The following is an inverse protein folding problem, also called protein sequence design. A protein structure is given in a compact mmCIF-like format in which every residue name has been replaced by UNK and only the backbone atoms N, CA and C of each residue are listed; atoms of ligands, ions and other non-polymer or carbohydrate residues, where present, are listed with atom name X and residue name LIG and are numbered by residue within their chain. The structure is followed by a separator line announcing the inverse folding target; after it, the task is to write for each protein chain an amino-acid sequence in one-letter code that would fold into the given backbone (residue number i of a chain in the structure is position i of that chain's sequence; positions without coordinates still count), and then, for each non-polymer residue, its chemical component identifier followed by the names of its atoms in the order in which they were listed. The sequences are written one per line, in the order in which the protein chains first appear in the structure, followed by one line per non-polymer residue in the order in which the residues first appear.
data_IF_451510196335
#
_entry.id   IF_451510196335
#
_cell.length_a   1.000
_cell.length_b   1.000
_cell.length_c   1.000
_cell.angle_alpha   90.00
_cell.angle_beta   90.00
_cell.angle_gamma   90.00
#
_symmetry.space_group_name_H-M   'P 1'
#
loop_
_entity.id
_entity.type
_entity.pdbx_description
1 polymer ?
#
# COMPACT_ATOMS: atom_id res chain seq x y z
N UNK A 1 16.08 -12.17 24.65
CA UNK A 1 15.73 -11.13 24.41
C UNK A 1 14.62 -11.61 22.81
N UNK A 2 15.63 -12.17 21.80
CA UNK A 2 14.23 -12.87 20.45
C UNK A 2 13.70 -14.26 21.01
N UNK A 3 13.71 -14.65 22.25
CA UNK A 3 13.03 -15.81 22.63
C UNK A 3 11.63 -15.11 23.07
N UNK A 4 11.55 -14.19 23.85
CA UNK A 4 10.27 -13.55 23.84
C UNK A 4 9.16 -13.29 22.93
N UNK A 5 10.35 -12.68 22.00
CA UNK A 5 9.34 -11.86 20.56
C UNK A 5 9.24 -13.22 20.18
N UNK A 6 9.44 -14.16 19.63
CA UNK A 6 9.09 -15.56 19.01
C UNK A 6 7.89 -16.27 19.72
N UNK A 7 8.04 -15.96 20.87
CA UNK A 7 6.37 -16.50 21.65
C UNK A 7 5.44 -15.51 21.54
N UNK A 8 5.60 -14.39 21.10
CA UNK A 8 4.78 -13.36 20.86
C UNK A 8 4.09 -13.56 19.35
N UNK A 9 5.38 -13.54 18.25
CA UNK A 9 4.96 -13.58 17.01
C UNK A 9 4.07 -15.08 16.70
N UNK A 10 4.61 -16.00 17.53
CA UNK A 10 3.48 -17.13 17.73
C UNK A 10 2.18 -17.48 18.02
N UNK A 11 2.28 -16.43 19.02
CA UNK A 11 0.41 -15.56 19.63
C UNK A 11 -0.29 -15.12 18.04
N UNK A 12 0.24 -14.21 17.23
CA UNK A 12 -0.12 -13.54 16.27
C UNK A 12 -0.44 -14.89 15.14
N UNK A 13 -1.48 -15.19 14.81
CA UNK A 13 -1.57 -15.77 13.52
C UNK A 13 -1.06 -15.21 12.38
N UNK A 14 0.14 -14.79 12.10
CA UNK A 14 0.96 -14.20 10.97
C UNK A 14 0.62 -15.19 9.61
N UNK A 15 0.27 -14.63 8.59
CA UNK A 15 0.77 -15.87 7.22
C UNK A 15 1.06 -14.71 6.38
N UNK A 16 1.98 -15.36 5.51
CA UNK A 16 2.67 -14.64 4.55
C UNK A 16 1.70 -14.77 3.54
N UNK A 17 1.61 -13.14 2.63
CA UNK A 17 0.95 -12.83 1.42
C UNK A 17 1.66 -13.10 0.20
N UNK A 18 3.04 -12.55 0.09
CA UNK A 18 3.85 -12.99 -1.21
C UNK A 18 5.26 -13.01 -0.25
N UNK A 19 5.96 -14.08 -0.79
CA UNK A 19 7.43 -14.32 -0.86
C UNK A 19 8.04 -14.53 -2.23
N UNK A 20 8.27 -13.86 -2.96
CA UNK A 20 9.50 -13.56 -3.19
C UNK A 20 10.75 -13.22 -3.49
N UNK A 21 12.10 -13.19 -4.44
CA UNK A 21 13.63 -12.56 -4.17
C UNK A 21 13.68 -11.57 -3.79
N UNK A 22 12.97 -10.72 -4.16
CA UNK A 22 13.04 -8.98 -3.89
C UNK A 22 11.88 -8.57 -2.97
N UNK A 23 10.89 -8.81 -2.42
CA UNK A 23 9.78 -8.91 -1.82
C UNK A 23 9.02 -9.60 -0.47
N UNK A 24 8.88 -9.43 0.67
CA UNK A 24 8.00 -10.32 1.54
C UNK A 24 6.88 -9.17 2.00
N UNK A 25 5.43 -9.67 2.12
CA UNK A 25 4.49 -9.42 2.72
C UNK A 25 3.50 -10.15 3.48
N UNK A 26 3.44 -9.41 4.86
CA UNK A 26 2.58 -10.57 6.06
C UNK A 26 1.13 -9.98 6.02
N UNK A 27 0.87 -10.69 7.02
CA UNK A 27 -0.86 -10.03 7.58
C UNK A 27 -1.00 -11.14 8.42
N UNK A 28 -1.74 -10.70 9.79
CA UNK A 28 -1.88 -10.70 10.87
C UNK A 28 -3.31 -11.22 10.84
N UNK A 29 -3.99 -12.34 10.88
CA UNK A 29 -5.37 -13.07 10.75
C UNK A 29 -6.06 -11.81 12.00
N UNK A 30 -6.99 -11.50 11.20
CA UNK A 30 -8.29 -11.25 12.05
C UNK A 30 -8.88 -12.27 13.75
N UNK A 31 -9.14 -11.22 14.58
CA UNK A 31 -9.44 -12.01 15.81
C UNK A 31 -10.73 -12.61 15.88
N UNK A 32 -10.77 -14.33 15.70
CA UNK A 32 -11.48 -15.17 15.75
C UNK A 32 -13.04 -14.25 17.04
N UNK A 33 -12.68 -13.80 17.52
CA UNK A 33 -13.82 -13.29 18.46
C UNK A 33 -14.41 -11.68 17.72
N UNK A 34 -14.24 -10.58 16.83
CA UNK A 34 -14.76 -9.88 16.27
C UNK A 34 -16.40 -10.64 15.26
N UNK A 35 -17.32 -10.05 16.11
CA UNK A 35 -18.74 -9.72 15.40
C UNK A 35 -18.88 -9.41 14.33
N UNK A 36 -18.51 -8.47 13.90
CA UNK A 36 -18.62 -7.39 12.71
C UNK A 36 -18.16 -8.17 11.69
N UNK A 37 -19.99 -7.70 10.76
CA UNK A 37 -19.67 -8.50 9.14
C UNK A 37 -18.49 -7.77 8.64
N UNK A 38 -16.89 -8.24 8.33
CA UNK A 38 -15.56 -7.93 8.67
C UNK A 38 -15.59 -7.32 7.01
N UNK A 39 -16.05 -5.90 6.49
CA UNK A 39 -15.61 -5.28 5.95
C UNK A 39 -14.54 -4.58 5.78
N UNK A 40 -13.56 -5.56 5.67
CA UNK A 40 -11.83 -5.58 5.22
C UNK A 40 -11.67 -4.17 4.25
N UNK A 41 -10.89 -3.49 4.61
CA UNK A 41 -10.50 -2.01 3.71
C UNK A 41 -8.51 -2.47 3.72
N UNK A 42 -8.29 -2.61 2.26
CA UNK A 42 -6.93 -2.54 2.54
C UNK A 42 -6.49 -1.43 0.94
N UNK A 43 -5.29 -0.81 1.84
CA UNK A 43 -4.64 -0.01 0.68
C UNK A 43 -3.53 -0.27 0.47
N UNK A 44 -3.00 -0.28 -1.38
CA UNK A 44 -2.01 -0.28 -1.72
C UNK A 44 -1.56 1.18 -2.12
N UNK A 45 -0.25 1.66 -1.93
CA UNK A 45 0.02 2.42 -2.43
C UNK A 45 1.33 1.94 -3.23
N UNK A 46 1.80 2.30 -4.49
CA UNK A 46 2.68 1.53 -5.40
C UNK A 46 2.31 0.26 -5.94
N UNK A 47 1.95 -0.29 -6.93
CA UNK A 47 1.82 -1.73 -7.64
C UNK A 47 2.67 -2.00 -7.84
N UNK A 48 3.21 -1.28 -9.07
CA UNK A 48 4.62 -1.93 -9.66
C UNK A 48 4.61 -3.08 -10.17
N UNK A 49 3.16 -3.19 -11.06
CA UNK A 49 2.45 -3.96 -12.53
C UNK A 49 2.49 -5.76 -11.30
N UNK A 50 2.13 -5.65 -10.04
CA UNK A 50 2.07 -6.84 -9.03
C UNK A 50 0.97 -6.37 -8.31
N UNK A 51 0.52 -7.81 -8.24
CA UNK A 51 -0.97 -7.65 -6.69
C UNK A 51 -1.28 -9.16 -5.88
N UNK A 52 -0.15 -9.94 -6.27
CA UNK A 52 0.25 -11.17 -5.77
C UNK A 52 -0.11 -11.03 -4.49
N UNK A 53 0.00 -10.52 -3.13
CA UNK A 53 -0.27 -10.20 -1.94
C UNK A 53 -1.80 -9.75 -2.01
N UNK A 54 -2.08 -8.54 -2.44
CA UNK A 54 -4.10 -8.83 -2.89
C UNK A 54 -4.71 -10.11 -3.04
N UNK A 55 -4.21 -10.65 -4.49
CA UNK A 55 -4.61 -11.72 -4.54
C UNK A 55 -4.85 -12.53 -3.72
N UNK A 56 -3.96 -12.95 -3.35
CA UNK A 56 -3.84 -13.94 -2.08
C UNK A 56 -4.64 -13.54 -0.83
N UNK A 57 -4.74 -12.08 -0.34
CA UNK A 57 -5.61 -11.90 0.78
C UNK A 57 -7.07 -11.94 0.10
N UNK A 58 -7.23 -12.05 -0.87
CA UNK A 58 -8.66 -11.91 -1.65
C UNK A 58 -9.11 -13.19 -1.66
N UNK A 59 -8.08 -14.16 -1.61
CA UNK A 59 -8.55 -15.66 -1.25
C UNK A 59 -9.34 -15.80 -0.15
N UNK A 60 -8.57 -15.54 0.60
CA UNK A 60 -8.53 -15.52 2.27
C UNK A 60 -9.57 -14.91 2.70
N UNK A 61 -10.00 -13.58 2.35
CA UNK A 61 -11.18 -12.80 2.82
C UNK A 61 -11.87 -12.40 1.65
N UNK A 62 -12.56 -13.13 0.63
CA UNK A 62 -12.85 -12.34 0.10
C UNK A 62 -14.16 -11.16 -0.29
N UNK A 63 -14.52 -10.90 1.14
CA UNK A 63 -15.44 -9.77 1.81
C UNK A 63 -14.19 -8.18 1.82
N UNK A 64 -12.87 -8.37 1.31
CA UNK A 64 -11.98 -7.35 1.22
C UNK A 64 -12.48 -6.39 0.24
N UNK A 65 -11.99 -4.93 0.30
CA UNK A 65 -12.08 -4.12 -0.54
C UNK A 65 -10.82 -3.24 -0.30
N UNK A 66 -10.42 -3.16 -1.90
CA UNK A 66 -9.14 -3.11 -2.27
C UNK A 66 -9.01 -1.43 -3.08
N UNK A 67 -8.29 -0.82 -2.71
CA UNK A 67 -7.69 1.02 -3.26
C UNK A 67 -6.09 0.53 -3.66
N UNK A 68 -5.93 1.11 -4.92
CA UNK A 68 -4.38 0.80 -4.78
C UNK A 68 -4.28 2.65 -6.04
N UNK A 69 -3.16 3.53 -5.47
CA UNK A 69 -2.81 4.52 -6.10
C UNK A 69 -1.87 4.28 -6.84
N UNK A 70 -1.52 4.13 -7.81
CA UNK A 70 -0.02 3.99 -8.97
C UNK A 70 -0.07 5.61 -10.02
N UNK A 71 1.18 5.62 -10.18
CA UNK A 71 1.23 7.06 -11.14
C UNK A 71 1.28 5.99 -12.71
N UNK A 72 1.32 4.40 -12.90
CA UNK A 72 1.30 4.20 -14.05
C UNK A 72 -0.01 3.46 -14.36
N UNK A 73 -0.52 3.93 -15.25
CA UNK A 73 -2.10 3.22 -15.16
C UNK A 73 -2.74 2.19 -16.18
N UNK A 74 -2.54 1.63 -17.18
CA UNK A 74 -3.04 1.14 -17.80
C UNK A 74 -3.04 -0.96 -17.36
N UNK A 75 -1.87 -0.87 -16.91
CA UNK A 75 -1.50 -2.31 -16.66
C UNK A 75 -1.98 -2.29 -14.97
N UNK A 76 -1.65 -1.27 -14.07
CA UNK A 76 -2.03 -1.52 -12.59
C UNK A 76 -3.61 -1.14 -12.45
N UNK A 77 -4.42 -0.22 -13.43
CA UNK A 77 -5.24 -0.02 -13.53
C UNK A 77 -6.38 -1.68 -13.93
N UNK A 78 -5.78 -2.05 -14.78
CA UNK A 78 -6.47 -3.39 -15.07
C UNK A 78 -6.19 -4.76 -14.07
N UNK A 79 -4.68 -4.62 -13.49
CA UNK A 79 -4.43 -6.00 -12.61
C UNK A 79 -5.47 -5.24 -11.22
N UNK A 80 -5.93 -4.00 -10.72
CA UNK A 80 -6.37 -3.59 -9.74
C UNK A 80 -8.22 -3.97 -10.19
N UNK A 81 -8.72 -3.06 -11.29
CA UNK A 81 -10.21 -3.03 -11.74
C UNK A 81 -10.55 -4.03 -11.95
N UNK A 82 -9.69 -5.27 -13.27
CA UNK A 82 -10.05 -6.47 -13.51
C UNK A 82 -10.09 -7.63 -12.64
N UNK A 83 -8.84 -7.69 -11.94
CA UNK A 83 -8.53 -9.19 -11.20
C UNK A 83 -9.04 -8.95 -10.32
N UNK A 84 -8.83 -7.93 -9.08
CA UNK A 84 -9.22 -7.91 -7.62
C UNK A 84 -10.33 -6.96 -7.92
N UNK A 85 -11.25 -6.37 -8.53
CA UNK A 85 -12.42 -5.84 -8.37
C UNK A 85 -12.50 -4.68 -8.04
N UNK A 86 -11.03 -3.51 -7.38
CA UNK A 86 -10.67 -3.17 -6.56
C UNK A 86 -10.85 -1.67 -7.37
N UNK A 87 -10.55 -0.42 -6.67
CA UNK A 87 -10.71 1.29 -6.78
C UNK A 87 -9.45 1.34 -7.53
N UNK A 88 -8.92 2.17 -8.43
CA UNK A 88 -7.38 2.55 -8.96
C UNK A 88 -7.60 3.96 -9.30
N UNK A 89 -6.87 4.45 -8.03
CA UNK A 89 -6.51 6.08 -8.53
C UNK A 89 -4.74 6.29 -9.15
N UNK A 90 -4.79 7.10 -10.02
CA UNK A 90 -3.77 6.99 -10.88
C UNK A 90 -3.14 8.64 -10.39
N UNK A 91 -2.06 8.49 -9.30
CA UNK A 91 -1.51 9.35 -9.27
C UNK A 91 -0.15 9.22 -8.02
N UNK A 92 0.87 9.82 -7.99
CA UNK A 92 2.20 9.75 -7.11
C UNK A 92 1.38 10.08 -5.64
N UNK A 93 2.13 9.33 -4.87
CA UNK A 93 2.09 9.36 -3.47
C UNK A 93 3.18 9.82 -2.75
N UNK A 94 3.34 11.15 -1.58
CA UNK A 94 4.23 11.66 -0.68
C UNK A 94 3.86 11.59 0.45
N UNK A 95 5.01 11.95 0.89
CA UNK A 95 4.68 13.27 2.33
C UNK A 95 3.66 13.96 2.10
N UNK A 96 3.95 14.88 1.18
CA UNK A 96 3.20 16.20 0.99
C UNK A 96 2.81 16.21 -0.78
N UNK A 97 1.72 17.35 -0.86
CA UNK A 97 1.12 17.47 -2.32
C UNK A 97 1.93 18.67 -3.20
N UNK A 98 2.52 17.63 -4.10
CA UNK A 98 3.31 18.75 -5.03
C UNK A 98 2.30 18.94 -6.35
N UNK A 99 3.17 20.05 -7.31
CA UNK A 99 2.79 19.93 -8.57
C UNK A 99 3.06 18.95 -9.45
N UNK A 100 4.34 19.01 -9.45
CA UNK A 100 5.01 17.93 -9.86
C UNK A 100 6.23 17.58 -9.32
N UNK A 101 6.50 15.87 -9.04
CA UNK A 101 7.78 15.31 -8.37
C UNK A 101 8.63 14.45 -9.83
N UNK A 102 9.64 14.28 -9.94
CA UNK A 102 10.17 13.50 -10.54
C UNK A 102 10.23 11.72 -9.86
N UNK A 103 9.36 11.15 -10.52
CA UNK A 103 9.32 9.64 -10.10
C UNK A 103 9.86 8.79 -11.58
N UNK A 104 10.04 7.96 -10.72
CA UNK A 104 10.62 6.49 -12.02
C UNK A 104 9.22 6.05 -12.07
N UNK A 105 8.50 5.56 -13.29
CA UNK A 105 7.42 5.31 -13.79
C UNK A 105 7.84 3.82 -14.95
N UNK A 106 7.49 3.10 -14.73
CA UNK A 106 7.47 1.57 -15.60
C UNK A 106 6.84 2.04 -16.98
N UNK A 107 7.48 1.76 -18.04
CA UNK A 107 6.94 1.51 -19.32
C UNK A 107 5.76 0.89 -19.95
N UNK A 108 4.66 0.94 -20.42
CA UNK A 108 3.65 0.35 -20.63
C UNK A 108 3.95 -1.20 -21.28
N UNK A 109 5.46 -1.27 -21.71
CA UNK A 109 5.61 -2.06 -22.91
C UNK A 109 6.78 -3.07 -21.58
N UNK A 110 6.80 -3.77 -21.19
CA UNK A 110 7.50 -4.77 -19.83
C UNK A 110 8.27 -5.94 -20.73
N UNK A 111 8.05 -5.86 -21.75
CA UNK A 111 9.22 -6.56 -22.27
C UNK A 111 10.43 -5.80 -22.82
N UNK A 112 10.47 -4.43 -22.82
CA UNK A 112 11.68 -3.66 -23.00
C UNK A 112 12.03 -3.13 -21.77
N UNK A 113 11.71 -3.17 -20.13
CA UNK A 113 12.31 -3.28 -18.93
C UNK A 113 12.65 -1.74 -18.90
N UNK A 114 12.20 -0.63 -19.78
CA UNK A 114 12.17 0.75 -19.63
C UNK A 114 11.63 1.52 -18.34
N UNK A 115 12.41 2.23 -17.37
CA UNK A 115 12.00 2.56 -16.76
C UNK A 115 12.31 4.54 -16.53
N UNK A 116 11.42 4.88 -16.85
CA UNK A 116 11.33 5.93 -17.14
C UNK A 116 11.01 7.14 -16.00
N UNK A 117 11.78 8.24 -16.10
CA UNK A 117 11.65 9.00 -15.45
C UNK A 117 10.68 9.97 -15.96
N UNK A 118 9.04 10.22 -14.94
CA UNK A 118 8.41 11.39 -15.52
C UNK A 118 8.38 12.41 -14.45
N UNK A 119 7.87 13.58 -14.62
CA UNK A 119 7.29 14.43 -14.08
C UNK A 119 5.71 14.49 -13.82
N UNK A 120 5.53 13.75 -12.48
CA UNK A 120 3.82 13.61 -11.65
C UNK A 120 3.28 14.60 -11.05
N UNK A 121 2.06 14.65 -10.93
CA UNK A 121 1.48 15.61 -9.81
C UNK A 121 1.48 14.29 -8.16
N UNK A 122 1.88 14.83 -7.34
CA UNK A 122 2.01 13.96 -6.27
C UNK A 122 0.84 14.36 -5.08
N UNK A 123 0.06 13.27 -4.85
CA UNK A 123 -0.84 14.22 -3.65
C UNK A 123 0.06 13.74 -2.01
N UNK A 124 -0.12 13.73 -1.31
CA UNK A 124 0.19 14.32 0.25
C UNK A 124 -0.68 12.97 0.34
N UNK A 125 0.11 12.17 1.48
CA UNK A 125 -0.66 11.14 2.02
C UNK A 125 -1.99 11.33 2.97
N UNK A 126 -1.62 12.28 3.60
CA UNK A 126 -2.82 13.11 4.55
C UNK A 126 -4.09 13.35 3.77
N UNK A 127 -3.84 14.19 2.67
CA UNK A 127 -4.76 14.40 1.70
C UNK A 127 -5.15 13.04 0.76
N UNK A 128 -4.74 12.44 0.41
CA UNK A 128 -5.17 11.42 0.14
C UNK A 128 -6.04 10.46 0.72
N UNK A 129 -6.03 10.24 2.21
CA UNK A 129 -6.24 9.42 3.27
C UNK A 129 -7.84 10.63 3.01
N UNK A 130 -7.78 11.71 3.74
CA UNK A 130 -8.69 12.58 3.68
C UNK A 130 -9.75 12.99 2.65
N UNK A 131 -9.37 13.02 1.17
CA UNK A 131 -10.04 13.72 0.40
C UNK A 131 -10.44 12.56 -0.69
N UNK A 132 -9.47 11.73 -1.11
CA UNK A 132 -9.76 10.81 -1.90
C UNK A 132 -10.23 9.49 -1.42
N UNK A 133 -9.45 9.21 -0.63
CA UNK A 133 -10.05 7.56 0.43
C UNK A 133 -11.48 7.82 0.67
N UNK A 134 -11.74 8.77 1.50
CA UNK A 134 -13.29 9.47 2.04
C UNK A 134 -14.17 8.42 2.89
N UNK A 135 -13.43 7.25 3.46
CA UNK A 135 -14.03 6.28 4.02
C UNK A 135 -13.71 6.62 5.42
N UNK A 136 -14.68 6.21 6.72
CA UNK A 136 -14.79 6.08 8.08
C UNK A 136 -14.47 5.11 8.76
N UNK A 137 -14.50 4.14 7.74
CA UNK A 137 -13.61 2.34 8.65
C UNK A 137 -12.59 2.34 8.48
N UNK A 138 -11.81 1.91 9.98
CA UNK A 138 -10.28 1.59 9.68
C UNK A 138 -9.70 0.70 8.51
N UNK A 139 -8.78 1.32 8.19
CA UNK A 139 -7.68 0.41 6.97
C UNK A 139 -7.20 -0.62 7.73
N UNK A 140 -7.62 -1.80 7.55
CA UNK A 140 -7.01 -2.69 7.93
C UNK A 140 -5.71 -3.75 7.41
N UNK A 141 -5.36 -3.25 6.05
CA UNK A 141 -4.03 -3.25 5.58
C UNK A 141 -3.16 -2.10 4.87
N UNK A 142 -2.47 -1.98 4.93
CA UNK A 142 -1.69 -0.78 3.91
C UNK A 142 -0.64 -1.09 3.58
N UNK A 143 0.16 -1.50 2.54
CA UNK A 143 1.14 -1.79 1.85
C UNK A 143 1.55 -0.63 1.12
N UNK A 144 2.77 -0.65 1.38
CA UNK A 144 3.57 0.84 0.62
C UNK A 144 4.60 0.19 -0.05
N UNK A 145 4.66 0.76 -1.01
CA UNK A 145 6.44 0.41 -2.18
C UNK A 145 5.94 1.34 -2.69
N UNK A 146 6.53 2.66 -2.62
CA UNK A 146 6.44 4.03 -3.86
C UNK A 146 7.93 4.30 -3.75
N UNK A 147 8.90 3.60 -4.27
CA UNK A 147 9.81 4.28 -5.23
C UNK A 147 10.56 5.24 -4.96
N UNK A 148 10.43 5.65 -3.21
CA UNK A 148 11.69 6.48 -2.64
C UNK A 148 10.89 7.79 -2.07
N UNK A 149 9.48 7.83 -2.00
CA UNK A 149 8.57 8.55 -1.32
C UNK A 149 8.54 8.42 0.28
N UNK A 150 8.73 7.03 1.07
CA UNK A 150 8.51 6.36 1.66
C UNK A 150 8.92 7.04 3.58
N UNK A 151 9.98 7.58 3.40
CA UNK A 151 10.61 8.54 4.37
C UNK A 151 9.26 9.91 4.97
N UNK A 152 9.08 10.68 3.56
CA UNK A 152 8.05 11.27 3.59
C UNK A 152 7.17 10.90 4.19
N UNK A 153 6.51 9.93 3.76
CA UNK A 153 4.94 9.37 4.16
C UNK A 153 5.20 9.09 5.91
N UNK A 154 5.83 8.24 6.02
CA UNK A 154 6.10 7.73 7.39
C UNK A 154 6.26 8.59 8.07
N UNK A 155 6.92 10.23 8.56
CA UNK A 155 6.88 11.24 9.23
C UNK A 155 5.38 11.87 9.08
N UNK A 156 5.10 11.73 8.02
CA UNK A 156 2.90 11.98 8.26
C UNK A 156 2.39 10.99 9.34
N UNK A 157 2.99 9.95 9.16
CA UNK A 157 2.40 8.79 10.08
C UNK A 157 2.58 9.33 11.46
N UNK A 158 3.70 9.90 12.03
CA UNK A 158 3.72 10.23 13.70
C UNK A 158 2.43 10.68 13.78
N UNK A 159 2.32 12.12 13.01
CA UNK A 159 1.05 12.66 13.46
C UNK A 159 -0.24 12.50 12.44
N UNK A 160 -0.51 11.17 11.86
CA UNK A 160 -1.62 10.73 11.46
C UNK A 160 -2.98 11.12 11.83
N UNK A 161 -3.37 10.29 13.23
CA UNK A 161 -4.30 10.69 13.99
C UNK A 161 -5.12 12.08 13.95
N UNK A 162 -3.86 12.87 14.03
CA UNK A 162 -4.76 14.36 14.13
C UNK A 162 -5.28 14.99 13.10
N UNK A 163 -4.42 14.24 11.66
CA UNK A 163 -5.60 14.88 10.35
C UNK A 163 -6.01 13.71 9.93
N UNK A 164 -6.31 12.49 10.18
CA UNK A 164 -6.53 11.35 9.58
C UNK A 164 -6.71 10.33 10.82
N UNK A 165 -8.31 10.86 11.58
CA UNK A 165 -8.24 9.81 12.99
C UNK A 165 -8.86 8.71 12.53
N UNK A 166 -8.47 7.60 11.79
CA UNK A 166 -8.89 6.82 11.47
C UNK A 166 -8.00 5.45 11.60
N UNK A 167 -8.22 4.31 11.96
CA UNK A 167 -6.88 3.60 12.51
C UNK A 167 -6.85 2.69 10.86
N UNK A 168 -5.15 2.69 11.18
CA UNK A 168 -4.36 1.48 10.15
C UNK A 168 -3.77 0.64 10.89
N UNK A 169 -4.15 -0.76 10.87
CA UNK A 169 -4.48 -1.62 11.53
C UNK A 169 -2.87 -2.20 11.62
N UNK A 170 -2.58 -2.77 9.97
CA UNK A 170 -1.27 -3.50 9.68
C UNK A 170 -0.67 -2.90 8.47
N UNK A 171 0.91 -3.05 8.69
CA UNK A 171 1.35 -2.17 8.03
C UNK A 171 2.44 -3.17 7.16
N UNK A 172 2.79 -3.40 5.59
CA UNK A 172 3.91 -3.59 4.98
C UNK A 172 4.22 -2.68 4.38
N UNK A 173 5.76 -2.43 4.11
CA UNK A 173 6.21 -1.55 3.77
C UNK A 173 7.59 -1.54 3.19
N UNK A 174 7.62 -1.34 1.55
CA UNK A 174 9.05 -1.27 1.50
C UNK A 174 10.19 -0.16 1.22
N UNK A 175 10.85 0.08 1.79
CA UNK A 175 12.06 1.10 1.94
C UNK A 175 12.82 1.10 0.95
N UNK A 176 12.76 2.03 0.30
CA UNK A 176 13.78 2.34 -0.79
C UNK A 176 15.05 3.78 -0.42
N UNK A 177 16.17 3.36 -0.92
CA UNK A 177 16.37 4.54 -0.76
C UNK A 177 15.91 6.02 -1.50
N UNK A 178 16.58 7.02 -0.58
CA UNK A 178 16.04 8.03 -0.82
C UNK A 178 16.50 8.57 -2.02
N UNK A 179 15.36 8.95 -2.90
CA UNK A 179 15.85 9.80 -4.03
C UNK A 179 16.70 10.85 -4.11
N UNK A 180 16.91 11.55 -2.76
CA UNK A 180 17.39 12.78 -2.78
C UNK A 180 19.21 12.49 -2.69
N UNK A 181 19.74 12.97 -2.98
CA UNK A 181 21.43 13.27 -3.17
C UNK A 181 21.71 14.56 -2.11
N UNK A 182 22.33 13.94 -1.09
CA UNK A 182 22.38 14.98 -0.21
C UNK A 182 23.76 15.79 -0.82
#
# INVERSE_FOLDING_TARGET
MLEIWNKEFEKMEIFRLQSDDEEQKYFIKFSNNIKRPLQCNVITLGVGHSIWAERNLSKIYPECRFYAVDPSSDINSDLVKKELGGTFLEAAIGGESLDKTLINVWEKDVVKKGVNRRMVPQIGIIEFLRKKYQKTEPVDLMLIDVEGAEFGILEKFVEHSKYFPIPICQLNMEIHHPNVKI
#
